data_IF_796442051978
#
_entry.id   IF_796442051978
#
_cell.length_a   1.000
_cell.length_b   1.000
_cell.length_c   1.000
_cell.angle_alpha   90.00
_cell.angle_beta   90.00
_cell.angle_gamma   90.00
#
_symmetry.space_group_name_H-M   'P 1'
#
loop_
_entity.id
_entity.type
_entity.pdbx_description
1 polymer ?
#
# COMPACT_ATOMS: atom_id res chain seq x y z
N UNK A 1 8.30 46.84 37.61
CA UNK A 1 6.83 47.23 37.11
C UNK A 1 6.65 45.74 36.46
N UNK A 2 6.04 44.44 37.60
CA UNK A 2 5.55 43.03 36.44
C UNK A 2 4.12 43.59 36.30
N UNK A 3 3.85 42.84 34.81
CA UNK A 3 2.58 42.71 34.52
C UNK A 3 2.29 41.86 33.91
N UNK A 4 1.94 40.42 34.44
CA UNK A 4 1.60 39.00 34.48
C UNK A 4 0.54 39.07 32.85
N UNK A 5 0.36 38.61 32.25
CA UNK A 5 -0.71 37.66 31.21
C UNK A 5 -0.94 36.52 31.35
N UNK A 6 -2.11 36.27 31.71
CA UNK A 6 -2.99 34.59 32.19
C UNK A 6 -4.06 34.88 30.87
N UNK A 7 -3.57 33.68 30.19
CA UNK A 7 -4.68 33.20 29.05
C UNK A 7 -5.20 32.24 29.03
N UNK A 8 -6.26 32.72 29.84
CA UNK A 8 -7.72 31.20 29.97
C UNK A 8 -8.19 30.95 28.52
N UNK A 9 -7.80 29.46 27.86
CA UNK A 9 -8.62 28.88 27.06
C UNK A 9 -9.87 28.10 27.43
N UNK A 10 -11.08 29.38 27.30
CA UNK A 10 -12.52 28.30 27.27
C UNK A 10 -12.23 27.83 26.20
N UNK A 11 -12.60 25.95 26.82
CA UNK A 11 -12.67 24.70 25.84
C UNK A 11 -14.35 25.05 25.80
N UNK A 12 -14.91 24.57 24.41
CA UNK A 12 -16.21 24.97 23.95
C UNK A 12 -17.07 23.82 24.53
N UNK A 13 -18.15 23.80 24.85
CA UNK A 13 -18.98 22.90 25.20
C UNK A 13 -19.85 22.35 24.51
N UNK A 14 -18.90 22.51 22.85
CA UNK A 14 -20.18 21.99 21.81
C UNK A 14 -19.39 20.36 21.26
N UNK A 15 -18.62 19.99 21.22
CA UNK A 15 -17.86 18.67 21.28
C UNK A 15 -18.78 17.74 21.83
N UNK A 16 -19.06 17.78 23.14
CA UNK A 16 -19.71 17.22 24.18
C UNK A 16 -21.19 16.68 24.37
N UNK A 17 -21.49 17.47 23.30
CA UNK A 17 -23.08 17.00 22.49
C UNK A 17 -23.34 16.08 21.77
N UNK A 18 -22.27 16.86 21.07
CA UNK A 18 -22.54 14.99 19.48
C UNK A 18 -22.36 13.76 19.79
N UNK A 19 -21.37 13.39 20.80
CA UNK A 19 -21.08 12.27 21.15
C UNK A 19 -22.52 11.47 21.81
N UNK A 20 -23.63 12.30 22.96
CA UNK A 20 -24.91 11.92 23.08
C UNK A 20 -25.51 11.33 22.46
N UNK A 21 -25.83 12.37 21.50
CA UNK A 21 -27.07 12.27 20.05
C UNK A 21 -26.84 10.85 19.92
N UNK A 22 -25.65 10.19 19.26
CA UNK A 22 -25.22 9.42 18.40
C UNK A 22 -25.78 7.70 19.09
N UNK A 23 -25.47 7.73 20.83
CA UNK A 23 -25.60 6.78 21.05
C UNK A 23 -27.38 6.66 21.50
N UNK A 24 -28.05 7.85 21.66
CA UNK A 24 -29.60 7.26 22.12
C UNK A 24 -30.22 7.10 20.91
N UNK A 25 -29.69 7.51 19.07
CA UNK A 25 -30.56 7.19 17.99
C UNK A 25 -30.30 5.48 18.15
N UNK A 26 -29.36 4.75 18.31
CA UNK A 26 -29.47 3.59 18.29
C UNK A 26 -30.02 2.31 19.30
N UNK A 27 -30.46 2.86 20.51
CA UNK A 27 -30.82 2.58 21.27
C UNK A 27 -32.56 2.49 21.38
N UNK A 28 -32.99 3.62 20.38
CA UNK A 28 -34.41 3.99 20.29
C UNK A 28 -35.45 2.94 18.82
N UNK A 29 -34.40 2.67 18.16
CA UNK A 29 -34.63 1.25 17.08
C UNK A 29 -35.44 0.07 17.81
N UNK A 30 -34.92 -0.10 18.80
CA UNK A 30 -34.49 -1.70 19.46
C UNK A 30 -35.83 -1.77 20.64
N UNK A 31 -36.64 -0.82 20.94
CA UNK A 31 -38.19 -1.08 21.41
C UNK A 31 -38.87 -0.13 21.96
N UNK A 32 -40.14 -0.21 21.33
CA UNK A 32 -41.40 0.65 21.79
C UNK A 32 -41.06 0.47 23.13
N UNK A 33 -41.59 1.50 23.73
CA UNK A 33 -42.44 2.26 25.17
C UNK A 33 -41.54 1.14 25.96
N UNK A 34 -41.25 2.58 27.31
CA UNK A 34 -40.96 2.77 28.46
C UNK A 34 -39.66 3.49 28.66
N UNK A 35 -40.44 4.75 29.16
CA UNK A 35 -40.07 6.00 30.11
C UNK A 35 -38.91 5.72 30.76
N UNK A 36 -37.87 6.14 30.67
CA UNK A 36 -36.83 5.89 31.63
C UNK A 36 -36.34 7.84 31.85
N UNK A 37 -36.85 7.83 33.44
CA UNK A 37 -35.95 9.11 34.07
C UNK A 37 -34.76 8.78 33.93
N UNK A 38 -34.19 9.82 34.46
CA UNK A 38 -32.35 10.06 34.63
C UNK A 38 -32.11 9.27 35.92
N UNK A 39 -30.98 8.02 35.30
CA UNK A 39 -30.63 7.48 36.21
C UNK A 39 -29.49 8.11 36.61
N UNK A 40 -28.64 7.93 37.72
CA UNK A 40 -27.41 8.79 38.34
C UNK A 40 -26.23 7.42 38.18
N UNK A 41 -25.01 8.18 38.27
CA UNK A 41 -23.56 6.88 38.23
C UNK A 41 -23.68 5.90 39.03
N UNK A 42 -24.34 5.67 40.42
CA UNK A 42 -24.18 4.94 41.19
C UNK A 42 -25.54 4.14 41.21
N UNK A 43 -26.56 4.18 40.07
CA UNK A 43 -27.85 3.73 39.98
C UNK A 43 -27.41 2.42 38.58
N UNK A 44 -26.26 3.03 38.04
CA UNK A 44 -25.97 2.31 36.49
C UNK A 44 -25.02 1.01 37.46
N UNK A 45 -24.26 1.41 38.51
CA UNK A 45 -22.92 0.12 38.69
C UNK A 45 -24.04 -0.91 39.48
N UNK A 46 -25.09 -0.46 40.23
CA UNK A 46 -25.78 -1.64 41.13
C UNK A 46 -26.96 -2.62 40.49
N UNK A 47 -27.56 -1.48 38.70
CA UNK A 47 -27.93 -2.43 38.04
C UNK A 47 -27.33 -3.68 37.26
N UNK A 48 -26.09 -3.01 37.13
CA UNK A 48 -24.98 -4.69 36.41
C UNK A 48 -24.53 -5.35 37.78
N UNK A 49 -24.49 -5.28 39.22
CA UNK A 49 -24.34 -6.06 39.92
C UNK A 49 -25.16 -7.25 40.17
N UNK A 50 -26.79 -6.68 39.89
CA UNK A 50 -27.80 -7.34 40.23
C UNK A 50 -28.13 -8.46 38.91
N UNK A 51 -27.42 -8.50 37.25
CA UNK A 51 -27.55 -9.20 36.37
C UNK A 51 -26.82 -10.37 36.21
N UNK A 52 -25.66 -10.34 37.54
CA UNK A 52 -24.60 -11.48 37.39
C UNK A 52 -25.04 -12.63 38.26
N UNK A 53 -26.05 -12.73 39.14
CA UNK A 53 -26.66 -13.93 39.89
C UNK A 53 -28.02 -14.86 39.63
N UNK A 54 -28.42 -14.47 38.21
CA UNK A 54 -30.01 -15.59 38.27
C UNK A 54 -29.77 -16.09 37.20
N UNK A 55 -28.11 -16.70 36.68
CA UNK A 55 -28.09 -18.10 35.70
C UNK A 55 -27.49 -18.73 36.07
N UNK A 56 -28.14 -19.21 37.59
CA UNK A 56 -27.43 -20.51 38.14
C UNK A 56 -28.83 -21.99 38.51
N UNK A 57 -29.28 -22.46 38.02
CA UNK A 57 -29.84 -23.71 37.93
C UNK A 57 -31.26 -23.95 37.11
N UNK A 58 -30.49 -24.28 35.93
CA UNK A 58 -31.71 -25.75 35.56
C UNK A 58 -31.14 -26.48 34.37
N UNK A 59 -30.63 -27.50 35.20
CA UNK A 59 -30.08 -28.95 34.41
C UNK A 59 -31.20 -29.60 33.82
N UNK A 60 -31.59 -29.55 32.91
CA UNK A 60 -32.26 -30.52 32.31
C UNK A 60 -31.91 -31.49 30.85
N UNK A 61 -31.33 -32.56 31.16
CA UNK A 61 -31.00 -33.25 30.62
C UNK A 61 -31.76 -33.66 29.51
N UNK A 62 -31.62 -33.81 28.07
CA UNK A 62 -32.01 -34.39 26.89
C UNK A 62 -30.81 -34.15 25.69
N UNK A 63 -30.59 -35.64 26.36
CA UNK A 63 -29.12 -36.32 24.95
C UNK A 63 -29.93 -36.17 23.42
N UNK A 64 -28.76 -35.01 22.80
CA UNK A 64 -29.04 -35.11 21.23
C UNK A 64 -27.59 -35.14 21.13
N UNK A 65 -26.66 -36.57 20.29
CA UNK A 65 -25.76 -36.58 20.45
C UNK A 65 -25.54 -35.42 18.86
N UNK A 66 -24.99 -34.38 19.01
CA UNK A 66 -24.41 -33.65 18.52
C UNK A 66 -23.04 -33.61 18.10
N UNK A 67 -22.05 -35.00 17.96
CA UNK A 67 -20.78 -34.20 17.11
C UNK A 67 -20.82 -32.74 16.88
N UNK A 68 -21.04 -31.79 17.73
CA UNK A 68 -20.25 -30.65 16.91
C UNK A 68 -18.32 -30.82 17.65
N UNK A 69 -17.85 -31.21 16.70
CA UNK A 69 -16.26 -30.97 16.23
C UNK A 69 -16.31 -29.51 16.66
N UNK A 70 -15.58 -29.03 17.48
CA UNK A 70 -14.99 -27.91 17.48
C UNK A 70 -13.67 -27.82 16.35
N UNK A 71 -13.95 -27.41 15.35
CA UNK A 71 -13.13 -27.59 14.44
C UNK A 71 -12.50 -25.75 14.90
N UNK A 72 -11.24 -26.39 15.75
CA UNK A 72 -10.18 -25.07 16.00
C UNK A 72 -10.06 -25.09 14.47
N UNK A 73 -10.27 -24.29 13.88
CA UNK A 73 -10.10 -24.16 12.08
C UNK A 73 -8.15 -23.95 12.58
N UNK A 74 -7.49 -24.38 12.34
CA UNK A 74 -6.18 -24.19 11.88
C UNK A 74 -6.19 -22.98 11.27
N UNK A 75 -5.76 -21.69 11.73
CA UNK A 75 -5.36 -20.36 10.97
C UNK A 75 -4.29 -19.94 10.80
N UNK A 76 -3.42 -19.91 9.33
CA UNK A 76 -2.71 -19.45 8.78
C UNK A 76 -2.47 -18.30 8.92
N UNK A 77 -1.59 -17.79 10.07
CA UNK A 77 -1.38 -16.45 10.30
C UNK A 77 0.01 -15.67 9.50
N UNK A 78 -0.86 -14.91 8.58
CA UNK A 78 0.25 -13.90 7.65
C UNK A 78 0.55 -12.71 8.30
N UNK A 79 1.63 -11.65 8.12
CA UNK A 79 1.96 -10.52 8.99
C UNK A 79 1.42 -9.56 7.25
N UNK A 80 0.95 -8.48 7.88
CA UNK A 80 0.35 -7.36 6.53
C UNK A 80 1.17 -6.17 7.01
N UNK A 81 2.11 -5.47 7.06
CA UNK A 81 2.77 -4.13 7.36
C UNK A 81 2.88 -3.19 6.68
N UNK A 82 2.60 -1.77 6.68
CA UNK A 82 2.39 -0.78 5.53
C UNK A 82 2.49 0.46 6.60
N UNK A 83 2.75 1.77 6.03
CA UNK A 83 2.51 3.29 6.63
C UNK A 83 1.02 2.86 6.68
N UNK A 84 0.41 2.91 7.44
CA UNK A 84 -1.59 3.24 7.24
C UNK A 84 -1.46 4.90 7.91
N UNK A 85 -0.34 5.20 8.53
CA UNK A 85 -0.67 6.73 9.13
C UNK A 85 0.93 6.90 8.31
N UNK A 86 0.68 8.77 8.76
CA UNK A 86 1.96 9.19 8.06
C UNK A 86 1.96 9.62 6.53
N UNK A 87 2.71 10.48 6.08
CA UNK A 87 3.43 11.37 4.60
C UNK A 87 2.55 10.18 3.44
N UNK A 88 2.93 8.94 3.77
CA UNK A 88 2.70 8.03 2.39
C UNK A 88 1.40 7.19 3.10
N UNK A 89 0.58 7.26 3.49
CA UNK A 89 -0.58 6.43 4.01
C UNK A 89 -1.53 6.28 2.92
N UNK A 90 -1.86 6.79 2.12
CA UNK A 90 -2.42 6.61 1.03
C UNK A 90 -2.45 4.76 0.39
N UNK A 91 -0.68 5.22 -0.02
CA UNK A 91 -0.62 3.58 -0.68
C UNK A 91 -0.76 2.61 0.44
N UNK A 92 -0.25 2.16 1.65
CA UNK A 92 -0.24 1.69 2.95
C UNK A 92 -1.88 1.29 2.98
N UNK A 93 -2.56 1.95 3.11
CA UNK A 93 -3.96 1.97 3.14
C UNK A 93 -4.67 1.01 1.81
N UNK A 94 -4.46 1.72 0.76
CA UNK A 94 -4.33 0.64 -0.63
C UNK A 94 -4.42 -0.71 -0.69
N UNK A 95 -2.33 -0.10 -0.65
CA UNK A 95 -2.36 -1.76 -0.04
C UNK A 95 -2.66 -2.77 0.73
N UNK A 96 -3.15 -2.38 1.89
CA UNK A 96 -4.46 -3.52 3.11
C UNK A 96 -5.53 -3.90 2.47
N UNK A 97 -6.10 -2.55 1.71
CA UNK A 97 -7.72 -2.59 1.24
C UNK A 97 -7.23 -4.09 0.36
N UNK A 98 -6.68 -3.84 -0.46
CA UNK A 98 -5.95 -5.22 -1.56
C UNK A 98 -5.91 -6.63 -1.33
N UNK A 99 -5.19 -6.98 -0.06
CA UNK A 99 -4.84 -8.05 0.51
C UNK A 99 -5.28 -8.18 1.12
N UNK A 100 -6.52 -7.90 1.97
CA UNK A 100 -7.97 -7.64 3.07
C UNK A 100 -9.05 -8.30 1.88
N UNK A 101 -9.02 -7.73 0.59
CA UNK A 101 -10.45 -7.99 -0.10
C UNK A 101 -9.98 -9.44 -0.76
N UNK A 102 -8.41 -9.66 -1.48
CA UNK A 102 -8.26 -10.78 -2.14
C UNK A 102 -8.00 -12.09 -0.80
N UNK A 103 -7.57 -11.77 0.59
CA UNK A 103 -7.77 -13.30 1.63
C UNK A 103 -9.18 -13.32 2.08
N UNK A 104 -10.14 -11.96 2.06
CA UNK A 104 -11.73 -12.32 2.36
C UNK A 104 -12.09 -13.54 1.01
N UNK A 105 -11.90 -13.36 0.10
CA UNK A 105 -12.37 -14.38 -0.90
C UNK A 105 -11.71 -15.66 -1.01
N UNK A 106 -10.37 -15.71 -0.88
CA UNK A 106 -9.99 -16.32 -0.67
C UNK A 106 -10.03 -17.87 0.22
N UNK A 107 -10.57 -16.90 1.62
CA UNK A 107 -10.77 -17.40 2.88
C UNK A 107 -12.58 -18.22 2.51
N UNK A 108 -13.65 -16.93 1.85
CA UNK A 108 -14.85 -17.70 1.51
C UNK A 108 -15.01 -18.78 0.64
N UNK A 109 -13.90 -19.34 -0.08
CA UNK A 109 -13.56 -20.35 -1.22
C UNK A 109 -12.63 -21.48 -0.92
N UNK A 110 -12.70 -21.66 0.11
CA UNK A 110 -11.85 -22.59 1.16
C UNK A 110 -10.80 -22.57 1.60
N UNK A 111 -10.23 -21.37 1.69
CA UNK A 111 -8.78 -20.91 1.95
C UNK A 111 -7.92 -22.23 1.73
N UNK A 112 -6.75 -22.30 2.53
CA UNK A 112 -5.94 -23.31 2.30
C UNK A 112 -5.86 -25.14 3.24
N UNK A 113 -6.78 -25.67 2.20
CA UNK A 113 -7.46 -26.58 2.42
C UNK A 113 -8.38 -27.04 3.68
N UNK A 114 -9.20 -25.89 3.92
CA UNK A 114 -10.21 -25.97 4.82
C UNK A 114 -9.82 -25.07 6.08
N UNK A 115 -8.24 -24.40 6.15
CA UNK A 115 -7.47 -23.82 6.99
C UNK A 115 -7.88 -22.42 6.58
N UNK A 116 -8.46 -21.38 7.22
CA UNK A 116 -8.12 -19.95 7.09
C UNK A 116 -7.15 -19.23 7.25
N UNK A 117 -6.71 -18.40 6.64
CA UNK A 117 -5.78 -17.33 6.09
C UNK A 117 -6.05 -16.12 7.19
N UNK A 118 -5.28 -15.90 8.28
CA UNK A 118 -5.74 -14.28 9.65
C UNK A 118 -4.15 -13.92 9.00
N UNK A 119 -4.69 -12.60 9.20
CA UNK A 119 -3.92 -11.49 9.03
C UNK A 119 -3.90 -10.62 10.28
N UNK A 120 -2.24 -10.43 10.69
CA UNK A 120 -1.88 -9.75 11.57
C UNK A 120 -1.50 -8.27 10.76
N UNK A 121 -1.98 -7.48 11.35
CA UNK A 121 -2.05 -6.42 10.45
C UNK A 121 -1.24 -4.91 11.23
N UNK A 122 -0.07 -4.21 11.05
CA UNK A 122 0.26 -3.26 11.88
C UNK A 122 1.12 -2.17 10.95
N UNK A 123 0.71 -0.82 11.40
CA UNK A 123 1.62 0.26 10.85
C UNK A 123 2.86 0.52 11.01
N UNK A 124 3.60 0.52 10.13
CA UNK A 124 4.72 1.36 10.26
C UNK A 124 5.29 3.18 10.45
N UNK A 125 4.11 3.38 9.64
CA UNK A 125 4.24 4.94 9.67
C UNK A 125 5.09 5.61 8.12
N UNK A 126 5.21 4.64 7.61
CA UNK A 126 7.01 4.65 6.71
C UNK A 126 7.98 5.28 7.33
N UNK A 127 8.20 5.12 8.37
CA UNK A 127 9.67 5.14 9.32
C UNK A 127 10.35 3.38 9.43
N UNK A 128 11.60 3.70 9.11
CA UNK A 128 12.61 2.52 8.93
C UNK A 128 12.86 1.61 10.37
N UNK A 129 12.56 2.69 11.20
CA UNK A 129 12.72 1.73 12.66
C UNK A 129 11.29 1.49 13.18
N UNK A 130 10.55 1.84 12.76
CA UNK A 130 9.23 1.39 13.05
C UNK A 130 8.70 0.35 12.49
N UNK A 131 9.43 0.27 10.78
CA UNK A 131 9.10 -1.03 10.43
C UNK A 131 10.05 -2.38 11.13
N UNK A 132 11.39 -2.05 11.26
CA UNK A 132 11.88 -3.19 12.11
C UNK A 132 11.30 -3.79 13.56
N UNK A 133 10.63 -3.27 14.45
CA UNK A 133 9.94 -3.07 15.55
C UNK A 133 8.59 -3.96 15.24
N UNK A 134 7.82 -3.38 13.94
CA UNK A 134 6.78 -3.71 13.47
C UNK A 134 7.14 -5.54 13.20
N UNK A 135 8.68 -5.54 12.43
CA UNK A 135 8.92 -7.12 11.96
C UNK A 135 8.91 -8.09 13.33
N UNK A 136 9.46 -7.20 13.93
CA UNK A 136 10.36 -8.13 15.53
C UNK A 136 8.77 -8.66 16.48
N UNK A 137 7.87 -7.42 16.07
CA UNK A 137 6.45 -8.26 16.96
C UNK A 137 5.82 -8.93 16.02
N UNK A 138 5.64 -9.13 15.03
CA UNK A 138 5.54 -10.27 13.89
C UNK A 138 5.87 -11.33 14.00
N UNK A 139 7.19 -11.17 14.53
CA UNK A 139 8.52 -12.68 14.69
C UNK A 139 7.56 -13.05 15.53
N UNK A 140 7.98 -12.22 16.82
CA UNK A 140 7.29 -12.60 18.20
C UNK A 140 5.66 -13.15 18.57
N UNK A 141 5.05 -12.58 17.48
CA UNK A 141 3.86 -13.41 17.17
C UNK A 141 3.51 -15.05 16.13
N UNK A 142 4.52 -15.03 15.82
CA UNK A 142 4.99 -16.64 15.00
C UNK A 142 4.08 -16.59 13.98
N UNK A 143 4.25 -15.45 12.88
CA UNK A 143 3.62 -15.49 11.54
C UNK A 143 4.54 -16.05 10.64
N UNK A 144 3.26 -17.15 9.62
CA UNK A 144 3.99 -17.49 8.63
C UNK A 144 5.10 -16.91 7.59
N UNK A 145 4.65 -15.89 7.31
CA UNK A 145 5.43 -14.78 6.30
C UNK A 145 4.56 -14.09 6.24
N UNK A 146 5.26 -12.65 5.66
CA UNK A 146 5.02 -10.71 5.84
C UNK A 146 4.52 -10.87 4.29
N UNK A 147 3.14 -10.10 4.33
CA UNK A 147 3.13 -9.22 2.85
C UNK A 147 3.43 -7.61 3.79
N UNK A 148 4.56 -7.24 3.39
CA UNK A 148 4.78 -5.65 3.02
C UNK A 148 6.63 -6.02 2.97
N UNK A 149 7.58 -4.69 3.30
CA UNK A 149 6.60 -2.95 3.49
C UNK A 149 6.44 -2.64 2.21
N UNK A 150 5.79 -1.47 2.44
CA UNK A 150 5.28 -0.63 0.85
C UNK A 150 6.26 0.35 0.58
N UNK A 151 6.85 0.91 1.03
CA UNK A 151 7.94 2.40 0.48
C UNK A 151 9.18 1.86 0.41
N UNK A 152 9.93 1.86 -0.36
CA UNK A 152 11.50 1.18 -0.33
C UNK A 152 12.08 1.31 0.57
N UNK A 153 12.58 2.29 1.22
CA UNK A 153 13.31 2.60 2.03
C UNK A 153 12.85 1.77 3.65
N UNK A 154 11.87 1.30 4.17
CA UNK A 154 11.23 0.99 5.28
C UNK A 154 11.33 -0.65 4.73
N UNK A 155 11.37 -0.78 3.42
CA UNK A 155 11.26 -2.23 2.82
C UNK A 155 12.37 -2.89 2.96
N UNK A 156 13.27 -1.80 2.32
CA UNK A 156 15.24 -2.43 2.53
C UNK A 156 15.04 -2.78 3.68
N UNK A 157 14.86 -1.72 4.98
CA UNK A 157 15.32 -1.71 6.12
C UNK A 157 14.84 -3.80 7.21
N UNK A 158 13.55 -3.80 6.41
CA UNK A 158 12.97 -4.95 7.04
C UNK A 158 13.45 -6.12 6.30
N UNK A 159 14.11 -6.00 4.81
CA UNK A 159 14.23 -7.29 3.86
C UNK A 159 15.65 -7.65 4.66
N UNK A 160 16.68 -6.46 4.89
CA UNK A 160 18.29 -6.39 5.45
C UNK A 160 17.86 -7.76 6.86
N UNK A 161 16.73 -7.65 7.71
CA UNK A 161 16.71 -8.38 8.99
C UNK A 161 15.89 -9.44 8.83
N UNK A 162 15.12 -9.61 7.79
CA UNK A 162 14.55 -10.89 7.38
C UNK A 162 14.95 -12.14 7.10
N UNK A 163 16.31 -11.61 6.44
CA UNK A 163 16.93 -12.50 5.29
C UNK A 163 18.04 -12.85 6.98
N UNK A 164 18.14 -12.81 8.06
CA UNK A 164 18.64 -13.71 9.27
C UNK A 164 17.46 -14.96 9.89
N UNK A 165 16.82 -14.32 9.14
CA UNK A 165 15.47 -15.32 10.08
C UNK A 165 14.53 -16.64 8.56
N UNK A 166 15.59 -15.79 7.62
CA UNK A 166 14.64 -17.19 6.53
C UNK A 166 13.04 -16.87 6.33
N UNK A 167 12.89 -15.18 7.03
CA UNK A 167 11.40 -14.99 6.60
C UNK A 167 10.89 -14.66 5.18
N UNK A 168 9.45 -15.66 4.60
CA UNK A 168 9.18 -15.05 3.49
C UNK A 168 8.69 -13.66 3.66
N UNK A 169 8.94 -12.93 3.01
CA UNK A 169 8.48 -11.46 2.56
C UNK A 169 8.42 -11.18 0.76
N UNK A 170 7.14 -11.18 0.86
CA UNK A 170 6.33 -9.92 -0.27
C UNK A 170 5.86 -8.58 0.15
N UNK A 171 6.79 -8.15 -0.84
CA UNK A 171 6.25 -6.21 -1.14
C UNK A 171 5.50 -6.22 -1.81
N UNK A 172 4.52 -6.00 -2.20
CA UNK A 172 3.88 -5.09 -2.93
C UNK A 172 4.21 -4.29 -3.75
N UNK A 173 5.25 -3.73 -3.63
CA UNK A 173 5.08 -2.08 -4.49
C UNK A 173 6.55 -1.10 -4.04
N UNK A 174 7.46 -1.97 -2.99
CA UNK A 174 9.01 -1.95 -3.05
C UNK A 174 9.40 -1.91 -4.27
N UNK A 175 10.28 -1.23 -5.01
CA UNK A 175 10.83 -0.95 -6.22
C UNK A 175 12.48 -1.38 -6.68
N UNK A 176 13.03 -0.32 -4.95
CA UNK A 176 14.33 -0.18 -5.30
C UNK A 176 14.82 -1.05 -5.28
N UNK A 177 16.19 -1.85 -6.02
CA UNK A 177 16.95 -3.12 -6.22
C UNK A 177 17.46 -3.76 -4.81
N UNK A 178 17.72 -2.65 -3.76
CA UNK A 178 18.18 -3.31 -2.91
C UNK A 178 17.28 -4.27 -2.08
N UNK A 179 16.15 -4.21 -2.15
CA UNK A 179 15.25 -5.03 -1.45
C UNK A 179 15.33 -6.34 -1.35
N UNK A 180 15.71 -6.83 -2.63
CA UNK A 180 15.83 -8.42 -2.87
C UNK A 180 17.04 -8.61 -2.63
N UNK A 181 18.29 -8.09 -2.48
CA UNK A 181 19.41 -8.10 -2.66
C UNK A 181 20.30 -8.87 -1.12
N UNK A 182 19.40 -9.07 -0.20
CA UNK A 182 20.07 -9.41 1.28
C UNK A 182 20.31 -11.05 1.25
N UNK A 183 18.87 -11.14 0.43
CA UNK A 183 18.57 -12.91 1.18
C UNK A 183 17.63 -13.12 -0.50
N UNK A 184 17.43 -14.87 -0.29
CA UNK A 184 16.45 -15.52 -0.94
C UNK A 184 15.20 -15.64 -0.67
N UNK A 185 14.80 -14.90 0.55
CA UNK A 185 13.37 -15.11 1.20
C UNK A 185 12.37 -13.60 0.66
N UNK A 186 12.93 -12.11 -0.06
CA UNK A 186 12.32 -11.18 -0.57
C UNK A 186 12.00 -11.07 -1.92
N UNK A 187 10.95 -10.97 -2.08
CA UNK A 187 9.72 -10.87 -3.47
C UNK A 187 9.26 -9.64 -3.53
N UNK A 188 9.19 -9.51 -4.65
CA UNK A 188 7.98 -8.35 -5.09
C UNK A 188 6.83 -8.34 -6.08
N UNK A 189 5.56 -7.71 -5.61
CA UNK A 189 4.28 -8.14 -6.59
C UNK A 189 4.85 -7.04 -8.13
N UNK A 190 5.43 -6.23 -8.07
CA UNK A 190 5.75 -5.21 -9.05
C UNK A 190 7.16 -5.25 -9.60
N UNK A 191 7.58 -4.12 -10.64
CA UNK A 191 8.49 -3.74 -11.05
C UNK A 191 9.33 -3.53 -10.22
N UNK A 192 10.82 -3.18 -10.87
CA UNK A 192 11.70 -2.45 -10.33
C UNK A 192 12.34 -0.87 -10.79
N UNK A 193 13.02 -0.68 -10.35
CA UNK A 193 13.56 1.02 -10.39
C UNK A 193 14.19 1.46 -11.61
N UNK A 194 14.78 0.05 -11.69
CA UNK A 194 15.87 -0.14 -13.09
C UNK A 194 15.13 -0.38 -14.16
N UNK A 195 13.65 -0.82 -14.44
CA UNK A 195 13.23 -1.25 -15.26
C UNK A 195 12.46 0.33 -15.45
N UNK A 196 11.57 0.79 -14.14
CA UNK A 196 11.00 2.36 -14.55
C UNK A 196 11.91 3.20 -15.41
N UNK A 197 12.94 3.53 -14.79
CA UNK A 197 13.57 4.77 -15.19
C UNK A 197 14.17 4.66 -16.65
N UNK A 198 14.37 3.28 -17.23
CA UNK A 198 14.74 2.87 -18.55
C UNK A 198 13.77 2.89 -19.68
N UNK A 199 12.42 2.68 -19.32
CA UNK A 199 11.16 2.67 -19.41
C UNK A 199 10.99 4.80 -19.64
N UNK A 200 10.92 5.29 -18.39
CA UNK A 200 10.64 6.75 -19.19
C UNK A 200 11.79 7.47 -19.80
N UNK A 201 12.98 7.18 -19.96
CA UNK A 201 13.96 7.42 -20.54
C UNK A 201 14.02 6.95 -22.11
N UNK A 202 13.62 5.56 -22.72
CA UNK A 202 12.95 5.37 -23.89
C UNK A 202 11.86 6.42 -24.13
N UNK A 203 10.60 6.05 -23.28
CA UNK A 203 9.22 6.84 -23.78
C UNK A 203 10.19 8.54 -23.69
N UNK A 204 10.65 9.33 -23.43
CA UNK A 204 11.68 10.58 -23.78
C UNK A 204 12.40 10.44 -24.94
N UNK A 205 12.79 9.94 -25.08
CA UNK A 205 13.67 9.68 -26.80
C UNK A 205 12.42 9.17 -27.50
N UNK A 206 11.66 8.50 -28.00
CA UNK A 206 10.79 8.24 -28.98
C UNK A 206 9.51 9.65 -28.56
N UNK A 207 9.00 10.58 -27.64
CA UNK A 207 8.69 11.39 -27.68
C UNK A 207 9.80 12.62 -28.53
N UNK A 208 10.78 12.50 -28.97
CA UNK A 208 11.96 13.17 -29.43
C UNK A 208 11.88 13.74 -28.41
N UNK A 209 11.92 14.35 -27.31
CA UNK A 209 12.60 15.28 -26.13
C UNK A 209 14.14 14.70 -26.01
N UNK A 210 15.06 16.05 -26.67
CA UNK A 210 16.17 16.27 -26.47
C UNK A 210 17.14 16.54 -25.08
N UNK A 211 16.06 17.33 -24.88
CA UNK A 211 16.87 18.06 -23.19
C UNK A 211 15.78 17.43 -22.30
N UNK A 212 16.08 17.51 -21.11
CA UNK A 212 15.14 17.00 -19.42
C UNK A 212 16.29 17.69 -18.29
N UNK A 213 15.26 18.20 -17.68
CA UNK A 213 15.45 18.51 -16.47
C UNK A 213 14.76 17.39 -15.36
N UNK A 214 15.80 17.00 -14.20
CA UNK A 214 14.83 16.24 -13.14
C UNK A 214 14.82 16.79 -11.88
N UNK A 215 14.20 16.63 -10.82
CA UNK A 215 13.92 17.20 -9.50
C UNK A 215 13.40 15.13 -8.62
N UNK A 216 13.99 15.18 -7.40
CA UNK A 216 13.92 14.38 -6.60
C UNK A 216 14.34 14.56 -5.21
N UNK A 217 13.46 13.80 -4.60
CA UNK A 217 13.88 13.41 -3.02
C UNK A 217 15.46 12.50 -2.82
N UNK A 218 16.64 13.09 -1.89
CA UNK A 218 17.88 12.98 -2.04
C UNK A 218 17.84 11.74 -0.64
N UNK A 219 16.77 12.34 -0.21
CA UNK A 219 16.72 10.99 1.07
C UNK A 219 16.17 9.92 1.00
N UNK A 220 15.65 9.25 0.19
CA UNK A 220 14.78 8.20 -0.48
C UNK A 220 15.43 7.54 -1.36
N UNK A 221 15.57 5.82 -0.69
CA UNK A 221 16.26 5.06 -1.71
C UNK A 221 15.32 4.93 -3.32
N UNK A 222 14.03 5.34 -3.16
CA UNK A 222 12.92 5.01 -4.10
C UNK A 222 13.39 6.13 -5.05
N UNK A 223 13.40 7.64 -4.90
CA UNK A 223 13.48 9.10 -5.70
C UNK A 223 14.74 8.62 -6.26
N UNK A 224 15.90 8.46 -5.28
CA UNK A 224 17.35 8.57 -5.46
C UNK A 224 17.72 7.60 -6.72
N UNK A 225 17.20 6.71 -6.46
CA UNK A 225 17.58 5.24 -7.33
C UNK A 225 16.71 5.19 -8.43
N UNK A 226 15.98 5.58 -9.07
CA UNK A 226 15.24 5.51 -10.20
C UNK A 226 15.77 7.03 -10.58
N UNK A 227 16.02 8.11 -9.93
CA UNK A 227 16.48 9.01 -10.96
C UNK A 227 17.68 8.55 -11.55
N UNK A 228 18.43 8.29 -10.84
CA UNK A 228 19.87 7.93 -11.51
C UNK A 228 19.72 7.31 -12.30
N UNK A 229 19.16 5.55 -11.98
CA UNK A 229 18.96 4.83 -13.68
C UNK A 229 18.42 5.74 -14.52
N UNK A 230 17.36 6.51 -14.77
CA UNK A 230 16.93 7.75 -15.46
C UNK A 230 17.73 8.35 -16.50
N UNK A 231 18.69 8.84 -15.91
CA UNK A 231 19.94 9.65 -16.06
C UNK A 231 20.59 9.51 -16.97
N UNK A 232 21.24 7.81 -16.69
CA UNK A 232 22.10 6.84 -16.92
C UNK A 232 21.62 6.81 -18.19
N UNK A 233 20.38 6.32 -18.19
CA UNK A 233 19.93 5.84 -19.91
C UNK A 233 19.67 6.67 -20.59
N UNK A 234 19.15 8.31 -19.95
CA UNK A 234 18.97 9.22 -20.75
C UNK A 234 20.61 9.65 -21.81
N UNK A 235 21.74 9.03 -20.49
CA UNK A 235 23.40 9.94 -21.19
C UNK A 235 23.16 8.73 -22.56
N UNK A 236 23.07 7.52 -22.31
CA UNK A 236 23.27 6.39 -23.67
C UNK A 236 22.34 6.57 -24.45
N UNK A 237 20.73 7.24 -24.55
CA UNK A 237 20.07 7.48 -26.11
C UNK A 237 20.45 9.10 -26.20
N UNK A 238 21.32 9.85 -25.80
CA UNK A 238 21.55 10.69 -26.68
C UNK A 238 20.66 12.02 -25.77
N UNK A 239 20.34 11.60 -24.78
CA UNK A 239 19.17 13.03 -23.90
C UNK A 239 20.07 13.76 -23.53
N UNK A 240 20.35 15.07 -23.42
CA UNK A 240 20.80 15.76 -22.23
C UNK A 240 20.12 16.18 -21.27
N UNK A 241 20.68 15.74 -20.10
CA UNK A 241 20.16 16.15 -19.11
C UNK A 241 20.75 17.56 -18.85
N UNK A 242 20.00 18.50 -18.69
CA UNK A 242 20.45 20.15 -18.52
C UNK A 242 20.44 20.48 -17.01
N UNK A 243 19.81 19.88 -16.00
CA UNK A 243 19.69 20.19 -14.28
C UNK A 243 19.07 19.28 -13.65
N UNK A 244 19.62 18.88 -12.67
CA UNK A 244 19.35 17.68 -11.34
C UNK A 244 19.41 18.78 -10.41
N UNK A 245 18.12 18.79 -10.06
CA UNK A 245 18.19 19.27 -8.79
C UNK A 245 17.49 18.45 -7.36
N UNK A 246 18.11 18.29 -6.62
CA UNK A 246 17.47 17.67 -5.12
C UNK A 246 17.01 18.29 -3.81
N UNK A 247 16.10 17.75 -3.69
CA UNK A 247 15.43 18.15 -2.12
C UNK A 247 15.32 17.29 -1.25
N UNK A 248 15.06 17.83 0.20
CA UNK A 248 15.37 17.08 1.59
C UNK A 248 13.67 16.72 1.61
N UNK A 249 13.57 15.39 2.44
CA UNK A 249 12.19 15.14 2.61
C UNK A 249 11.76 16.58 3.80
N UNK A 250 10.64 16.58 4.00
CA UNK A 250 9.82 17.69 4.41
C UNK A 250 9.63 18.89 3.82
N UNK A 251 10.08 19.35 2.62
CA UNK A 251 10.42 20.31 1.69
C UNK A 251 9.13 20.36 1.31
N UNK A 252 8.97 21.75 1.57
CA UNK A 252 7.62 22.35 0.82
C UNK A 252 7.18 23.16 -0.17
N UNK A 253 8.60 23.80 -0.32
CA UNK A 253 8.51 24.90 -1.78
C UNK A 253 9.56 24.67 -2.35
N UNK A 254 9.55 24.64 -3.46
CA UNK A 254 10.61 23.47 -4.31
C UNK A 254 10.62 25.10 -5.42
N UNK A 255 10.18 25.86 -5.48
CA UNK A 255 10.37 27.63 -6.33
C UNK A 255 11.81 27.08 -7.02
N UNK A 256 12.53 27.32 -5.71
CA UNK A 256 14.14 26.79 -6.20
C UNK A 256 14.57 26.07 -7.33
N UNK A 257 14.14 24.94 -6.67
CA UNK A 257 14.92 23.57 -8.05
C UNK A 257 14.08 24.25 -9.51
N UNK A 258 12.74 24.17 -9.16
CA UNK A 258 11.96 24.42 -10.74
C UNK A 258 12.92 25.78 -11.35
N UNK A 259 13.06 27.31 -11.11
CA UNK A 259 13.65 27.84 -11.84
C UNK A 259 14.71 27.84 -12.08
N UNK A 260 15.55 26.51 -11.23
CA UNK A 260 16.91 26.16 -11.84
C UNK A 260 16.54 24.92 -13.02
N UNK A 261 15.98 24.71 -13.12
CA UNK A 261 15.63 23.48 -14.11
C UNK A 261 14.78 24.13 -15.17
N UNK A 262 13.65 25.27 -14.62
CA UNK A 262 12.97 26.18 -16.49
C UNK A 262 14.03 27.11 -17.11
N UNK A 263 15.13 27.62 -16.30
CA UNK A 263 16.60 28.47 -16.62
C UNK A 263 16.93 27.87 -17.89
N UNK A 264 16.81 26.51 -17.99
CA UNK A 264 17.84 25.65 -19.07
C UNK A 264 17.20 25.46 -20.08
N UNK A 265 15.22 25.33 -20.07
CA UNK A 265 14.14 25.12 -21.21
C UNK A 265 14.20 23.91 -21.68
N UNK A 266 14.30 22.66 -20.41
CA UNK A 266 13.91 21.33 -20.93
C UNK A 266 12.52 21.05 -21.54
N UNK A 267 13.24 19.76 -22.48
CA UNK A 267 11.42 19.61 -22.97
C UNK A 267 10.83 19.02 -22.38
N UNK A 268 11.12 17.88 -21.11
CA UNK A 268 10.07 17.60 -20.37
C UNK A 268 11.02 17.36 -18.98
N UNK A 269 10.25 17.28 -17.74
CA UNK A 269 10.80 17.16 -16.22
C UNK A 269 10.52 15.78 -15.70
N UNK A 270 11.85 15.41 -15.44
CA UNK A 270 11.12 13.72 -14.49
C UNK A 270 11.39 14.08 -13.08
N UNK A 271 10.31 13.74 -12.81
CA UNK A 271 10.08 14.32 -11.48
C UNK A 271 9.47 12.64 -10.73
N UNK A 272 10.66 11.66 -10.25
CA UNK A 272 9.91 10.20 -10.05
C UNK A 272 10.00 10.53 -8.22
N UNK A 273 9.22 10.90 -7.80
CA UNK A 273 8.86 11.39 -6.30
C UNK A 273 7.66 10.90 -5.72
N UNK A 274 6.89 10.30 -4.88
CA UNK A 274 5.70 10.00 -4.12
C UNK A 274 4.87 10.88 -4.43
N UNK A 275 3.78 10.01 -4.41
CA UNK A 275 2.49 11.48 -4.62
C UNK A 275 2.30 12.73 -4.37
N UNK A 276 2.42 12.81 -2.76
CA UNK A 276 2.07 14.03 -2.19
C UNK A 276 3.56 15.26 -2.43
N UNK A 277 4.65 14.96 -2.90
CA UNK A 277 5.54 15.41 -3.22
C UNK A 277 5.31 16.23 -4.64
N UNK A 278 5.47 15.01 -5.64
CA UNK A 278 5.08 14.93 -7.43
C UNK A 278 4.05 16.20 -7.40
N UNK A 279 2.84 16.01 -6.41
CA UNK A 279 1.27 17.17 -6.77
C UNK A 279 2.12 18.33 -6.72
N UNK A 280 2.52 18.51 -5.39
CA UNK A 280 3.37 19.99 -5.00
C UNK A 280 4.22 20.75 -6.00
N UNK A 281 4.92 19.71 -6.43
CA UNK A 281 5.96 20.11 -7.74
C UNK A 281 5.87 20.56 -9.16
N UNK A 282 4.49 19.70 -9.71
CA UNK A 282 3.99 20.17 -10.95
C UNK A 282 2.55 21.24 -10.34
N UNK A 283 2.06 21.31 -9.40
CA UNK A 283 1.25 22.58 -9.16
C UNK A 283 2.12 23.73 -8.76
N UNK A 284 3.76 23.77 -8.14
CA UNK A 284 4.43 25.04 -8.23
C UNK A 284 4.78 25.30 -9.94
N UNK A 285 5.49 24.31 -10.44
CA UNK A 285 5.48 24.79 -11.62
C UNK A 285 4.65 25.07 -12.50
N UNK A 286 2.96 25.05 -12.43
CA UNK A 286 2.22 25.51 -13.23
C UNK A 286 2.04 27.01 -12.86
N UNK A 287 2.04 27.33 -11.64
CA UNK A 287 2.36 28.59 -10.69
C UNK A 287 3.18 29.32 -11.16
N UNK A 288 4.34 28.99 -11.43
CA UNK A 288 5.67 29.82 -11.92
C UNK A 288 5.52 30.18 -13.42
N UNK A 289 4.64 29.49 -14.58
CA UNK A 289 4.02 29.42 -15.40
C UNK A 289 4.78 28.60 -16.84
N UNK A 290 5.29 27.23 -16.09
CA UNK A 290 5.88 26.08 -16.98
C UNK A 290 4.34 25.29 -17.30
N UNK A 291 4.68 24.93 -18.51
CA UNK A 291 3.82 24.45 -19.56
C UNK A 291 4.10 23.37 -20.16
N UNK A 292 5.74 22.96 -19.97
CA UNK A 292 6.33 21.42 -20.26
C UNK A 292 5.49 20.57 -19.73
N UNK A 293 6.53 19.29 -20.12
CA UNK A 293 5.90 17.77 -19.59
C UNK A 293 6.66 17.43 -18.72
N UNK A 294 6.19 16.97 -17.83
CA UNK A 294 6.31 16.46 -16.66
C UNK A 294 6.18 14.57 -16.93
N UNK A 295 7.44 14.04 -16.68
CA UNK A 295 7.17 12.64 -16.90
C UNK A 295 7.91 11.76 -15.40
N UNK A 296 7.24 11.13 -14.42
CA UNK A 296 7.01 10.50 -13.56
C UNK A 296 6.75 8.84 -13.30
N UNK A 297 6.76 8.15 -12.52
CA UNK A 297 7.18 7.02 -11.93
C UNK A 297 5.92 6.28 -11.19
N UNK A 298 6.09 4.38 -11.16
CA UNK A 298 4.53 4.69 -10.19
C UNK A 298 4.08 5.50 -8.81
N UNK A 299 5.23 5.96 -8.30
CA UNK A 299 4.84 7.09 -6.84
C UNK A 299 3.94 7.97 -7.37
N UNK A 300 3.42 8.12 -8.59
CA UNK A 300 2.50 9.12 -8.76
C UNK A 300 1.20 8.58 -9.33
N UNK A 301 0.75 7.16 -8.63
CA UNK A 301 -0.42 6.70 -8.71
C UNK A 301 -0.91 7.02 -7.09
N UNK A 302 -2.73 7.43 -7.01
CA UNK A 302 -3.09 7.94 -6.32
C UNK A 302 -3.22 9.54 -6.07
N UNK A 303 -2.41 10.19 -6.80
CA UNK A 303 -2.22 11.61 -7.12
C UNK A 303 -3.39 12.38 -7.36
N UNK A 304 -4.51 11.65 -8.36
CA UNK A 304 -5.79 12.30 -8.33
C UNK A 304 -7.17 11.40 -7.85
N UNK A 305 -6.65 9.78 -7.59
CA UNK A 305 -7.49 8.93 -7.23
C UNK A 305 -7.80 8.68 -6.06
N UNK A 306 -6.67 9.21 -5.23
CA UNK A 306 -6.40 8.95 -3.62
C UNK A 306 -7.83 9.54 -2.99
N UNK A 307 -7.59 9.23 -1.57
CA UNK A 307 -8.67 10.23 -0.42
C UNK A 307 -8.75 11.97 -0.86
N UNK A 308 -7.28 12.56 -1.03
CA UNK A 308 -7.07 13.45 -0.98
C UNK A 308 -5.78 13.75 -2.27
N UNK A 309 -6.64 14.63 -2.75
CA UNK A 309 -6.26 14.89 -4.24
C UNK A 309 -4.71 16.26 -4.13
N UNK A 310 -3.78 15.88 -4.75
CA UNK A 310 -2.40 16.84 -4.67
C UNK A 310 -2.25 17.52 -5.43
N UNK A 311 -2.79 17.64 -6.62
CA UNK A 311 -2.48 17.92 -7.85
C UNK A 311 -4.22 18.52 -8.80
N UNK A 312 -4.41 19.67 -9.23
CA UNK A 312 -5.68 19.18 -10.05
C UNK A 312 -5.29 18.76 -11.25
N UNK A 313 -6.43 18.12 -11.85
CA UNK A 313 -6.38 17.44 -13.12
C UNK A 313 -6.08 18.48 -14.32
N UNK A 314 -5.98 19.58 -14.31
CA UNK A 314 -5.83 20.59 -15.20
C UNK A 314 -4.28 21.00 -15.07
N UNK A 315 -3.62 21.02 -14.14
CA UNK A 315 -1.95 20.89 -13.69
C UNK A 315 -1.34 19.14 -13.99
N UNK A 316 -2.11 18.62 -14.15
CA UNK A 316 -1.84 17.21 -14.65
C UNK A 316 -1.90 17.05 -15.89
N UNK A 317 -2.69 17.63 -17.35
CA UNK A 317 -2.88 17.70 -18.25
C UNK A 317 -1.73 17.22 -19.37
N UNK A 318 -1.68 16.27 -20.04
CA UNK A 318 -0.16 16.20 -20.86
C UNK A 318 0.64 15.78 -20.34
N UNK A 319 0.75 15.47 -18.66
CA UNK A 319 1.75 14.64 -18.07
C UNK A 319 1.70 13.48 -18.19
N UNK A 320 3.12 12.32 -18.26
CA UNK A 320 2.77 11.08 -18.23
C UNK A 320 3.43 10.30 -16.80
N UNK A 321 3.30 9.59 -16.49
CA UNK A 321 4.23 7.98 -15.70
C UNK A 321 3.86 7.45 -16.40
N UNK A 322 4.76 5.90 -15.26
CA UNK A 322 4.82 4.68 -15.69
C UNK A 322 3.87 3.81 -14.15
N UNK A 323 2.97 2.73 -14.36
CA UNK A 323 2.27 2.23 -13.28
C UNK A 323 1.65 0.59 -14.09
N UNK A 324 1.69 -0.46 -13.97
CA UNK A 324 1.31 -1.63 -13.98
C UNK A 324 -0.24 -1.46 -13.95
N UNK A 325 -1.25 -1.06 -13.37
CA UNK A 325 -2.44 -0.56 -13.55
C UNK A 325 -3.00 0.54 -13.47
N UNK A 326 -4.31 0.52 -14.28
CA UNK A 326 -4.83 1.66 -13.79
C UNK A 326 -6.78 0.87 -14.08
N UNK A 327 -7.65 1.73 -13.93
CA UNK A 327 -8.65 1.44 -13.84
C UNK A 327 -9.51 1.20 -15.08
N UNK A 328 -9.06 2.29 -16.20
CA UNK A 328 -9.59 1.96 -17.03
C UNK A 328 -9.06 0.72 -18.14
N UNK A 329 -9.26 -0.26 -17.90
CA UNK A 329 -8.52 -1.57 -19.06
C UNK A 329 -9.86 -2.43 -19.67
N UNK A 330 -9.59 -3.07 -20.74
CA UNK A 330 -10.58 -4.14 -21.31
C UNK A 330 -10.29 -5.39 -20.54
N UNK A 331 -9.09 -5.68 -19.69
CA UNK A 331 -9.27 -7.09 -19.66
C UNK A 331 -10.35 -7.31 -18.25
N UNK A 332 -10.89 -8.24 -18.34
CA UNK A 332 -12.05 -8.64 -17.56
C UNK A 332 -11.71 -9.18 -16.30
N UNK A 333 -10.83 -9.75 -15.88
CA UNK A 333 -9.94 -9.65 -15.10
C UNK A 333 -10.06 -8.54 -14.06
N UNK A 334 -9.85 -7.55 -14.73
CA UNK A 334 -9.00 -6.07 -13.97
C UNK A 334 -10.60 -5.64 -13.88
N UNK A 335 -11.62 -5.88 -14.55
CA UNK A 335 -13.28 -5.15 -14.47
C UNK A 335 -13.82 -6.34 -13.19
N UNK A 336 -13.36 -7.33 -13.07
CA UNK A 336 -14.12 -8.27 -11.92
C UNK A 336 -13.50 -7.93 -11.22
N UNK A 337 -11.86 -7.31 -10.50
CA UNK A 337 -11.67 -6.69 -9.68
C UNK A 337 -12.24 -5.29 -9.21
N UNK A 338 -12.15 -4.75 -9.92
CA UNK A 338 -12.48 -3.34 -9.86
C UNK A 338 -14.44 -3.64 -9.23
N UNK A 339 -14.81 -4.34 -9.86
CA UNK A 339 -16.15 -4.55 -9.51
C UNK A 339 -16.15 -4.90 -7.44
N UNK A 340 -15.34 -6.02 -7.62
CA UNK A 340 -15.48 -6.79 -5.79
C UNK A 340 -14.80 -5.34 -5.34
N UNK A 341 -14.17 -5.10 -5.71
CA UNK A 341 -13.25 -3.56 -4.58
C UNK A 341 -14.17 -2.27 -4.53
N UNK A 342 -15.00 -2.22 -5.54
CA UNK A 342 -16.21 -1.14 -5.51
C UNK A 342 -17.09 -1.72 -4.62
N UNK A 343 -17.72 -2.88 -4.85
CA UNK A 343 -18.78 -3.36 -4.03
C UNK A 343 -18.13 -3.08 -2.62
N UNK A 344 -17.28 -3.84 -2.28
CA UNK A 344 -16.73 -3.80 -0.89
C UNK A 344 -16.28 -2.00 -0.11
N UNK A 345 -15.92 -1.69 -0.81
CA UNK A 345 -15.18 -0.18 -0.15
C UNK A 345 -15.65 1.14 -0.76
N UNK A 346 -16.94 1.00 -1.33
CA UNK A 346 -17.44 2.51 -2.15
C UNK A 346 -17.18 3.02 -2.95
N UNK A 347 -15.85 2.59 -3.72
CA UNK A 347 -14.62 3.16 -4.26
C UNK A 347 -14.05 2.43 -5.31
N UNK A 348 -13.38 3.16 -6.25
CA UNK A 348 -12.11 2.33 -7.70
C UNK A 348 -11.22 2.34 -6.72
N UNK A 349 -10.41 0.74 -7.40
CA UNK A 349 -9.50 0.57 -6.81
C UNK A 349 -7.86 1.65 -7.33
N UNK A 350 -6.73 1.99 -6.72
CA UNK A 350 -5.86 2.42 -6.93
C UNK A 350 -4.73 1.43 -7.91
N UNK A 351 -3.77 1.79 -8.48
CA UNK A 351 -2.69 0.59 -8.65
C UNK A 351 -2.27 -0.20 -7.46
N UNK A 352 -1.91 0.62 -6.24
CA UNK A 352 -1.57 0.05 -4.76
C UNK A 352 -2.18 -1.09 -4.11
N UNK A 353 -3.60 -0.92 -5.11
CA UNK A 353 -5.00 -2.22 -4.42
C UNK A 353 -4.70 -3.31 -4.93
N UNK A 354 -4.23 -3.31 -6.70
CA UNK A 354 -4.17 -4.14 -7.32
C UNK A 354 -3.14 -4.68 -7.24
N UNK A 355 -1.98 -3.92 -6.52
CA UNK A 355 -0.48 -4.70 -6.11
C UNK A 355 -0.64 -5.53 -4.70
N UNK A 356 -1.71 -4.94 -4.00
CA UNK A 356 -1.86 -5.79 -2.33
C UNK A 356 -2.57 -6.76 -2.83
N UNK A 357 -3.77 -7.09 -3.45
CA UNK A 357 -4.60 -7.81 -4.17
C UNK A 357 -3.41 -9.01 -4.23
N UNK A 358 -2.65 -8.80 -5.61
CA UNK A 358 -1.55 -9.61 -6.19
C UNK A 358 -0.72 -10.20 -5.64
N UNK A 359 0.09 -9.87 -3.99
CA UNK A 359 0.88 -9.85 -3.24
C UNK A 359 0.33 -10.68 -2.39
N UNK A 360 -1.26 -10.71 -1.74
CA UNK A 360 -2.09 -11.78 -1.50
C UNK A 360 -2.39 -12.42 -2.06
N UNK A 361 -2.68 -12.38 -3.52
CA UNK A 361 -2.62 -14.39 -4.30
C UNK A 361 -1.36 -15.06 -4.02
N UNK A 362 -0.18 -14.30 -4.49
CA UNK A 362 0.84 -14.82 -4.38
C UNK A 362 1.30 -15.35 -3.17
N UNK A 363 1.08 -14.56 -1.99
CA UNK A 363 1.12 -15.78 -0.72
C UNK A 363 0.47 -17.21 -0.25
N UNK A 364 -1.25 -16.24 -1.01
CA UNK A 364 -1.80 -17.32 -0.67
C UNK A 364 -1.75 -18.54 -1.96
N UNK A 365 -1.27 -18.82 -3.02
CA UNK A 365 -0.93 -19.47 -3.81
C UNK A 365 0.14 -20.19 -2.84
N UNK A 366 1.52 -19.78 -2.53
CA UNK A 366 2.54 -20.52 -2.23
C UNK A 366 2.41 -21.71 -0.67
N UNK A 367 1.01 -20.95 -0.07
CA UNK A 367 0.39 -21.21 1.23
C UNK A 367 0.03 -22.84 0.90
N UNK A 368 -0.90 -22.66 -0.28
CA UNK A 368 -1.46 -23.99 -0.74
C UNK A 368 -0.65 -24.69 -1.62
N UNK A 369 0.00 -24.68 -1.89
CA UNK A 369 1.17 -25.15 -2.66
C UNK A 369 1.73 -26.10 -1.55
N UNK A 370 2.87 -24.96 -0.46
CA UNK A 370 3.45 -26.04 0.86
C UNK A 370 1.99 -26.91 1.08
N UNK A 371 0.97 -26.35 1.62
CA UNK A 371 -0.17 -27.21 2.11
C UNK A 371 -0.36 -28.95 1.31
N UNK A 372 -0.65 -28.44 0.26
CA UNK A 372 -0.84 -29.89 -0.18
C UNK A 372 -0.01 -30.58 -0.60
N UNK A 373 1.56 -30.30 -0.99
CA UNK A 373 3.07 -31.34 -0.42
C UNK A 373 2.50 -32.03 0.86
N UNK A 374 2.36 -31.13 2.42
CA UNK A 374 2.26 -31.94 3.47
C UNK A 374 3.23 -32.45 4.43
N UNK A 375 4.15 -32.06 3.80
CA UNK A 375 5.76 -32.87 4.30
C UNK A 375 6.13 -31.96 5.48
N UNK A 376 5.64 -30.76 5.31
CA UNK A 376 6.01 -29.37 6.42
C UNK A 376 5.33 -28.92 7.76
N UNK A 377 5.24 -29.09 8.98
CA UNK A 377 4.75 -28.20 9.51
C UNK A 377 4.80 -26.71 9.69
N UNK A 378 4.11 -26.01 9.61
CA UNK A 378 3.34 -24.60 9.70
C UNK A 378 4.01 -24.30 11.37
N UNK A 379 5.16 -22.86 11.08
CA UNK A 379 5.90 -22.72 11.99
C UNK A 379 7.13 -22.95 12.17
N UNK A 380 7.86 -24.10 11.22
CA UNK A 380 9.01 -24.47 11.23
C UNK A 380 9.79 -24.08 10.66
N UNK A 381 11.49 -24.02 10.29
CA UNK A 381 12.18 -23.21 9.83
C UNK A 381 12.40 -24.20 7.60
N UNK A 382 11.94 -25.39 8.06
CA UNK A 382 11.61 -26.45 6.67
C UNK A 382 10.39 -25.52 6.02
N UNK A 383 9.06 -24.81 6.43
CA UNK A 383 7.94 -24.28 6.59
C UNK A 383 8.40 -23.27 5.76
N UNK A 384 9.17 -22.01 6.24
CA UNK A 384 9.65 -20.96 6.05
C UNK A 384 10.43 -21.28 4.52
N UNK A 385 11.38 -21.89 4.54
CA UNK A 385 12.08 -22.45 3.06
C UNK A 385 10.92 -22.83 2.20
N UNK A 386 10.00 -24.07 2.25
CA UNK A 386 9.26 -24.35 1.53
C UNK A 386 8.45 -23.44 0.54
N UNK A 387 7.90 -22.42 1.74
CA UNK A 387 7.31 -20.78 1.38
C UNK A 387 7.87 -20.44 0.36
N UNK A 388 9.14 -20.27 0.48
CA UNK A 388 10.10 -18.85 -0.41
C UNK A 388 10.32 -20.29 -1.55
N UNK A 389 10.69 -21.40 -1.32
CA UNK A 389 10.56 -21.91 -2.56
C UNK A 389 9.32 -22.08 -3.91
N UNK A 390 8.58 -21.96 -2.87
CA UNK A 390 6.80 -22.22 -3.51
C UNK A 390 6.80 -20.80 -4.42
N UNK A 391 6.89 -19.69 -3.57
CA UNK A 391 7.09 -18.59 -4.22
C UNK A 391 8.05 -18.44 -5.31
N UNK A 392 9.00 -18.74 -5.13
CA UNK A 392 10.01 -18.72 -6.31
C UNK A 392 9.93 -19.19 -7.61
N UNK A 393 9.09 -20.06 -6.81
CA UNK A 393 8.39 -21.16 -8.17
C UNK A 393 6.89 -21.06 -9.23
N UNK A 394 6.13 -20.43 -8.47
CA UNK A 394 4.92 -20.10 -8.68
C UNK A 394 4.85 -19.56 -9.55
N UNK A 395 3.61 -19.50 -10.70
CA UNK A 395 3.26 -18.30 -12.18
C UNK A 395 1.92 -17.89 -11.22
N UNK A 396 2.02 -16.77 -10.97
CA UNK A 396 0.72 -16.31 -10.35
C UNK A 396 0.24 -15.17 -11.61
N UNK A 397 -1.13 -15.30 -11.78
CA UNK A 397 -1.33 -14.57 -13.26
C UNK A 397 -2.85 -13.42 -12.31
N UNK A 398 -1.92 -12.07 -12.12
CA UNK A 398 -2.52 -10.91 -10.89
C UNK A 398 -3.32 -9.92 -12.39
N UNK A 399 -4.01 -9.36 -11.60
CA UNK A 399 -4.73 -8.36 -11.54
C UNK A 399 -3.38 -7.47 -12.50
N UNK A 400 -2.44 -6.93 -11.63
CA UNK A 400 -1.81 -6.48 -12.52
C UNK A 400 -0.64 -6.86 -13.47
N UNK A 401 -0.97 -8.00 -14.32
CA UNK A 401 -0.39 -8.99 -15.10
C UNK A 401 0.37 -10.16 -14.57
N UNK A 402 1.17 -10.88 -15.13
CA UNK A 402 1.78 -11.85 -14.92
C UNK A 402 2.52 -12.02 -13.94
N UNK A 403 2.84 -12.70 -12.89
CA UNK A 403 4.43 -12.64 -11.92
C UNK A 403 5.05 -13.97 -11.56
N UNK A 404 6.05 -14.52 -12.04
CA UNK A 404 6.94 -15.10 -12.44
C UNK A 404 8.45 -14.60 -12.13
N UNK A 405 9.25 -15.58 -11.62
CA UNK A 405 10.91 -15.11 -11.10
C UNK A 405 11.31 -15.93 -12.27
N UNK A 406 12.87 -15.54 -12.47
CA UNK A 406 13.94 -15.66 -12.91
C UNK A 406 14.83 -15.96 -12.68
N UNK A 407 15.15 -16.89 -11.42
CA UNK A 407 16.12 -16.61 -10.00
C UNK A 407 16.77 -15.48 -9.43
N UNK A 408 15.59 -14.24 -9.26
CA UNK A 408 15.71 -13.34 -8.31
C UNK A 408 14.32 -12.96 -7.59
N UNK A 409 14.11 -12.65 -6.99
CA UNK A 409 13.40 -12.09 -6.00
C UNK A 409 12.15 -10.70 -6.77
N UNK A 410 12.71 -10.45 -7.88
CA UNK A 410 12.16 -9.32 -8.90
C UNK A 410 11.46 -10.32 -10.16
N UNK A 411 9.73 -9.84 -10.30
CA UNK A 411 9.56 -10.38 -11.38
C UNK A 411 9.84 -9.76 -13.02
N UNK A 412 9.68 -10.53 -14.01
CA UNK A 412 9.49 -9.64 -15.12
C UNK A 412 8.24 -9.26 -15.26
N UNK A 413 7.89 -7.87 -15.54
CA UNK A 413 6.10 -7.51 -15.65
C UNK A 413 6.37 -6.69 -16.45
N UNK A 414 5.35 -6.76 -17.48
CA UNK A 414 4.98 -5.36 -18.34
C UNK A 414 4.40 -4.29 -17.39
N UNK A 415 4.59 -3.15 -18.04
CA UNK A 415 3.36 -2.23 -17.42
C UNK A 415 2.73 -0.93 -18.68
N UNK A 416 2.42 -0.22 -17.76
CA UNK A 416 1.48 1.17 -18.82
C UNK A 416 2.91 2.43 -18.99
N UNK A 417 2.66 3.18 -19.69
CA UNK A 417 2.58 4.69 -19.70
C UNK A 417 0.97 5.44 -19.54
N UNK A 418 1.18 6.16 -18.43
CA UNK A 418 -0.31 6.65 -18.87
C UNK A 418 -0.22 7.92 -18.59
N UNK A 419 -1.30 8.75 -19.43
CA UNK A 419 -1.48 10.21 -19.49
C UNK A 419 -2.76 10.73 -18.23
N UNK A 420 -2.93 11.94 -18.20
CA UNK A 420 -4.17 12.32 -18.16
C UNK A 420 -4.48 13.38 -19.32
N UNK A 421 -5.84 13.32 -19.30
CA UNK A 421 -6.72 14.08 -20.54
C UNK A 421 -7.98 14.29 -20.42
N UNK A 422 -8.45 15.24 -19.90
CA UNK A 422 -9.86 15.67 -19.02
C UNK A 422 -9.78 15.34 -17.71
N UNK A 423 -8.90 15.56 -17.13
CA UNK A 423 -8.70 14.91 -15.77
C UNK A 423 -8.76 13.07 -14.97
N UNK A 424 -8.79 12.77 -16.05
CA UNK A 424 -8.87 10.93 -16.63
C UNK A 424 -7.45 10.44 -16.37
N UNK A 425 -6.91 9.71 -16.44
CA UNK A 425 -6.37 8.75 -16.51
C UNK A 425 -6.05 7.74 -17.88
N UNK A 426 -5.42 7.31 -18.56
CA UNK A 426 -5.70 7.11 -19.96
C UNK A 426 -4.57 5.96 -20.09
N UNK A 427 -4.49 5.20 -20.80
CA UNK A 427 -3.13 4.11 -21.05
C UNK A 427 -2.68 5.10 -22.40
N UNK A 428 -1.80 5.53 -22.52
CA UNK A 428 -0.96 5.80 -23.55
C UNK A 428 -0.15 4.78 -24.49
N UNK A 429 0.53 4.12 -23.59
CA UNK A 429 1.43 3.12 -24.55
C UNK A 429 1.37 1.74 -23.72
N UNK A 430 1.27 0.50 -24.03
CA UNK A 430 2.05 -0.84 -23.31
C UNK A 430 3.04 -1.05 -23.42
N UNK A 431 3.96 -1.27 -22.48
CA UNK A 431 4.93 -1.55 -22.74
C UNK A 431 5.39 -3.14 -21.99
N UNK A 432 5.82 -4.00 -23.15
CA UNK A 432 5.62 -5.74 -22.63
C UNK A 432 7.10 -5.62 -21.65
N UNK A 433 6.95 -6.62 -20.66
CA UNK A 433 8.12 -7.78 -20.18
C UNK A 433 9.25 -8.02 -21.24
N UNK A 434 10.44 -7.68 -21.31
CA UNK A 434 11.48 -8.89 -21.93
C UNK A 434 12.14 -9.62 -21.26
#
# INVERSE_FOLDING_TARGET
>A
MMTRFVFGQKISNKALQYSSRVVITYINDLKGDMMMTNLTRRQFVKLSAQAGTLMGGLSIIAGCNNNMSSQSSDSLKVGVMGPYTGDVAQYGLAIRNGVQLYVKQFNANGGVNGKTVDLMIEDEKGDSTEAKNVYEKMLDAKVLAIIGDVTSTPSIAVAQVSANDNMPLISASATAPAFTSFGHNAFRATMTDDFQGKVMAKFAQKQGYKTVGTIYNSGGDYESGINKIFVEECQQLGINVTSQQAYAAGDVDFNAQLTAIFATSPDAVFCPNYYQDSGKIVTQARQLGYKGVFLGADGWANMVDGDDKYASPEDLEGCYYNCPFIVENDNDKVKDFVKAYHDEYGKNPSNFCALGYDAAMMMCAALKTVDDKGDVKPGTEEYKQALIDAIAQDKVDGVTGSIAFEGTGDPVKSTLVVTFDKGKQKVFQVIEAK
#
